data_IF_576834308186
#
_entry.id   IF_576834308186
#
_cell.length_a   1.000
_cell.length_b   1.000
_cell.length_c   1.000
_cell.angle_alpha   90.00
_cell.angle_beta   90.00
_cell.angle_gamma   90.00
#
_symmetry.space_group_name_H-M   'P 1'
#
loop_
_entity.id
_entity.type
_entity.pdbx_description
1 polymer ?
#
# COMPACT_ATOMS: atom_id res chain seq x y z
N UNK A 1 2.46 34.91 -19.99
CA UNK A 1 1.76 34.20 -18.81
C UNK A 1 2.36 34.91 -17.40
N UNK A 2 1.93 35.30 -16.50
CA UNK A 2 2.38 35.72 -15.09
C UNK A 2 3.23 34.48 -14.40
N UNK A 3 4.19 34.66 -13.98
CA UNK A 3 5.14 33.23 -12.96
C UNK A 3 3.77 33.47 -11.86
N UNK A 4 3.40 31.74 -11.84
CA UNK A 4 2.60 31.49 -10.77
C UNK A 4 3.21 31.07 -9.74
N UNK A 5 3.22 32.08 -8.63
CA UNK A 5 3.83 30.93 -7.92
C UNK A 5 2.70 30.82 -6.28
N UNK A 6 3.05 29.27 -6.35
CA UNK A 6 1.95 28.56 -5.36
C UNK A 6 2.30 28.75 -3.61
N UNK A 7 1.23 29.12 -2.77
CA UNK A 7 1.45 29.22 -1.67
C UNK A 7 1.80 27.82 -0.86
N UNK A 8 1.65 26.45 -1.42
CA UNK A 8 2.62 25.26 -1.14
C UNK A 8 2.20 24.32 -2.20
N UNK A 9 3.62 23.91 -2.63
CA UNK A 9 3.64 22.73 -3.12
C UNK A 9 3.95 21.31 -2.29
N UNK A 10 3.16 20.12 -2.47
CA UNK A 10 3.38 18.49 -2.00
C UNK A 10 4.02 17.59 -3.35
N UNK A 11 5.27 16.95 -2.55
CA UNK A 11 5.39 16.05 -3.21
C UNK A 11 5.10 15.14 -3.36
N UNK A 12 4.13 14.39 -3.98
CA UNK A 12 3.84 12.68 -3.36
C UNK A 12 2.26 13.26 -3.35
N UNK A 13 1.97 12.02 -3.55
CA UNK A 13 0.29 12.29 -3.03
C UNK A 13 -0.31 10.48 -2.41
N UNK A 14 0.93 10.24 -1.53
CA UNK A 14 0.74 9.25 -0.49
C UNK A 14 -0.48 9.88 0.42
N UNK A 15 -0.99 8.79 1.58
CA UNK A 15 -1.97 9.51 2.87
C UNK A 15 -1.68 10.80 3.70
N UNK A 16 -0.08 10.93 3.65
CA UNK A 16 0.81 12.43 4.29
C UNK A 16 -0.14 13.92 2.94
N UNK A 17 0.28 13.44 1.80
CA UNK A 17 0.53 14.23 0.39
C UNK A 17 -1.41 15.02 0.40
N UNK A 18 -1.55 13.96 0.02
CA UNK A 18 -3.30 14.01 -0.43
C UNK A 18 -3.81 15.09 0.87
N UNK A 19 -3.81 14.65 2.24
CA UNK A 19 -4.50 15.09 3.12
C UNK A 19 -4.15 16.65 3.35
N UNK A 20 -2.47 16.90 3.45
CA UNK A 20 -2.18 18.01 3.31
C UNK A 20 -2.58 18.95 2.10
N UNK A 21 -2.89 18.08 1.04
CA UNK A 21 -3.34 19.22 -0.13
C UNK A 21 -4.49 19.03 0.33
N UNK A 22 -5.15 18.81 0.60
CA UNK A 22 -7.30 18.55 1.10
C UNK A 22 -7.00 19.56 1.97
N UNK A 23 -6.20 19.79 2.98
CA UNK A 23 -6.11 21.04 4.08
C UNK A 23 -5.33 21.93 3.78
N UNK A 24 -4.52 22.28 2.63
CA UNK A 24 -3.87 23.26 2.47
C UNK A 24 -5.51 24.09 1.69
N UNK A 25 -5.60 23.27 0.55
CA UNK A 25 -7.17 23.84 -0.15
C UNK A 25 -8.10 24.12 0.74
N UNK A 26 -8.53 23.53 1.50
CA UNK A 26 -9.81 23.95 2.80
C UNK A 26 -9.51 25.41 3.20
N UNK A 27 -8.26 25.70 3.63
CA UNK A 27 -7.65 27.01 4.04
C UNK A 27 -7.45 28.04 2.94
N UNK A 28 -7.70 27.62 1.62
CA UNK A 28 -7.77 28.85 0.66
C UNK A 28 -6.15 28.97 0.26
N UNK A 29 -5.58 28.09 0.32
CA UNK A 29 -4.11 27.77 -0.20
C UNK A 29 -3.57 27.92 -1.73
N UNK A 30 -3.39 28.67 -2.26
CA UNK A 30 -2.89 28.27 -3.48
C UNK A 30 -2.14 26.91 -4.01
N UNK A 31 -2.47 25.46 -3.98
CA UNK A 31 -1.97 24.41 -3.46
C UNK A 31 -1.54 23.87 -5.06
N UNK A 32 -0.27 22.99 -5.13
CA UNK A 32 0.38 22.15 -6.16
C UNK A 32 0.53 20.57 -5.13
N UNK A 33 0.23 19.45 -5.91
CA UNK A 33 0.13 18.33 -5.62
C UNK A 33 0.97 17.49 -6.76
N UNK A 34 2.07 16.88 -6.56
CA UNK A 34 2.62 17.02 -7.52
C UNK A 34 2.95 15.08 -7.26
N UNK A 35 2.58 14.44 -8.59
CA UNK A 35 3.10 13.09 -8.55
C UNK A 35 3.05 11.98 -9.63
N UNK A 36 4.01 11.35 -9.02
CA UNK A 36 4.88 10.71 -10.82
C UNK A 36 3.83 9.47 -10.97
N UNK A 37 2.98 8.61 -10.26
CA UNK A 37 1.99 7.96 -10.62
C UNK A 37 0.98 8.34 -11.24
N UNK A 38 0.22 7.59 -11.97
CA UNK A 38 -0.61 7.91 -13.16
C UNK A 38 -2.21 7.87 -11.98
N UNK A 39 -1.92 8.06 -11.00
CA UNK A 39 -2.61 7.51 -9.93
C UNK A 39 -2.80 8.32 -8.72
N UNK A 40 -3.47 8.81 -7.60
CA UNK A 40 -3.38 9.52 -6.48
C UNK A 40 -3.73 8.47 -5.19
N UNK A 41 -3.16 8.56 -4.14
CA UNK A 41 -3.77 7.81 -2.63
C UNK A 41 -1.84 7.13 -2.47
N UNK A 42 -1.42 6.92 -3.32
CA UNK A 42 0.26 6.18 -2.95
C UNK A 42 -0.09 4.30 -2.44
N UNK A 43 0.72 4.58 -1.85
CA UNK A 43 1.58 3.03 -1.23
C UNK A 43 -0.06 2.47 -0.71
N UNK A 44 -0.63 3.46 0.33
CA UNK A 44 -1.73 2.42 1.19
C UNK A 44 -2.90 2.20 0.20
N UNK A 45 -3.39 3.04 -0.83
CA UNK A 45 -4.59 3.37 -1.22
C UNK A 45 -4.41 1.78 -2.15
N UNK A 46 -3.25 2.22 -3.23
CA UNK A 46 -2.96 1.05 -4.09
C UNK A 46 -2.47 -0.13 -3.70
N UNK A 47 -1.56 -0.24 -3.00
CA UNK A 47 -0.68 -1.43 -3.14
C UNK A 47 -0.16 -1.80 -1.42
N UNK A 48 -1.38 -1.21 -0.66
CA UNK A 48 -0.81 -1.51 0.75
C UNK A 48 -2.03 -1.94 1.38
N UNK A 49 -2.64 -0.58 2.38
CA UNK A 49 -3.76 -0.39 3.29
C UNK A 49 -5.00 -1.53 2.51
N UNK A 50 -5.31 -0.53 1.79
CA UNK A 50 -7.26 -0.40 1.47
C UNK A 50 -6.95 -1.92 0.88
N UNK A 51 -6.55 -2.20 -0.53
CA UNK A 51 -6.52 -3.82 -1.10
C UNK A 51 -6.58 -5.02 0.15
N UNK A 52 -5.09 -4.87 1.10
CA UNK A 52 -5.19 -5.90 1.85
C UNK A 52 -5.97 -5.46 3.04
N UNK A 53 -6.70 -5.01 3.37
CA UNK A 53 -7.83 -4.88 4.18
C UNK A 53 -9.06 -5.59 4.05
N UNK A 54 -9.35 -5.31 2.18
CA UNK A 54 -10.20 -5.93 1.34
C UNK A 54 -10.32 -7.39 1.30
N UNK A 55 -8.88 -8.09 1.33
CA UNK A 55 -8.49 -9.32 0.80
C UNK A 55 -8.42 -10.30 2.42
N UNK A 56 -8.24 -9.35 3.55
CA UNK A 56 -8.23 -9.86 4.83
C UNK A 56 -10.05 -9.86 5.60
N UNK A 57 -10.86 -8.96 5.06
CA UNK A 57 -12.00 -9.36 5.19
C UNK A 57 -12.99 -10.52 4.44
N UNK A 58 -12.08 -10.47 2.75
CA UNK A 58 -12.96 -11.88 2.43
C UNK A 58 -12.30 -12.88 2.59
N UNK A 59 -11.09 -13.09 3.70
CA UNK A 59 -10.25 -13.95 4.17
C UNK A 59 -11.15 -14.52 5.49
N UNK A 60 -11.58 -13.46 6.04
CA UNK A 60 -12.20 -13.59 7.15
C UNK A 60 -13.92 -14.49 7.39
N UNK A 61 -14.26 -13.83 6.08
CA UNK A 61 -15.55 -14.47 5.93
C UNK A 61 -15.29 -15.94 4.91
N UNK A 62 -14.41 -16.03 4.63
CA UNK A 62 -14.40 -17.40 4.28
C UNK A 62 -13.67 -18.35 5.60
N UNK A 63 -12.93 -18.11 6.06
CA UNK A 63 -12.71 -18.91 7.54
C UNK A 63 -14.52 -18.69 8.58
N UNK A 64 -15.26 -17.94 8.52
CA UNK A 64 -16.25 -18.12 8.98
C UNK A 64 -17.48 -18.88 7.98
N UNK A 65 -16.92 -19.19 6.99
CA UNK A 65 -17.97 -20.15 5.84
C UNK A 65 -17.20 -21.39 6.41
N UNK A 66 -16.03 -21.81 6.56
CA UNK A 66 -15.23 -22.57 7.10
C UNK A 66 -16.50 -23.42 8.66
N UNK A 67 -16.40 -22.30 8.99
CA UNK A 67 -16.92 -22.57 10.60
C UNK A 67 -18.26 -22.85 10.63
N UNK A 68 -19.40 -22.23 9.63
CA UNK A 68 -20.47 -21.68 9.64
C UNK A 68 -21.44 -22.98 10.89
N UNK A 69 -20.58 -24.36 11.16
CA UNK A 69 -21.87 -24.92 11.24
C UNK A 69 -21.75 -24.79 12.78
N UNK A 70 -20.80 -24.68 13.37
CA UNK A 70 -20.65 -23.95 14.97
C UNK A 70 -21.18 -22.64 14.96
N UNK A 71 -21.80 -21.94 14.38
CA UNK A 71 -22.42 -20.69 14.38
C UNK A 71 -23.99 -21.01 13.46
N UNK A 72 -23.90 -22.34 13.85
CA UNK A 72 -25.58 -23.03 13.84
C UNK A 72 -26.30 -22.57 11.86
N UNK A 73 -25.13 -22.54 10.87
CA UNK A 73 -25.95 -22.19 9.86
C UNK A 73 -25.49 -23.28 8.94
N UNK A 74 -26.22 -23.52 8.23
CA UNK A 74 -26.46 -24.83 7.71
C UNK A 74 -26.45 -25.03 6.43
N UNK A 75 -26.23 -25.74 5.28
CA UNK A 75 -26.22 -25.57 3.86
C UNK A 75 -24.83 -25.29 3.37
N UNK A 76 -24.36 -24.98 4.08
CA UNK A 76 -22.55 -24.09 3.52
C UNK A 76 -21.56 -25.41 3.27
N UNK A 77 -21.73 -26.06 3.63
CA UNK A 77 -20.57 -27.02 3.56
C UNK A 77 -19.95 -27.44 1.66
N UNK A 78 -20.38 -27.02 1.30
CA UNK A 78 -20.35 -27.05 -0.44
C UNK A 78 -20.23 -25.74 -0.85
N UNK A 79 -19.15 -25.51 -0.63
CA UNK A 79 -18.08 -23.68 -1.35
C UNK A 79 -17.32 -23.87 -1.98
N UNK A 80 -17.18 -22.74 -2.81
CA UNK A 80 -16.19 -23.27 -4.03
C UNK A 80 -15.96 -21.34 -3.97
N UNK A 81 -14.00 -20.88 -3.93
CA UNK A 81 -13.93 -19.91 -3.74
C UNK A 81 -13.38 -19.33 -5.38
N UNK A 82 -14.18 -18.14 -5.98
CA UNK A 82 -13.92 -17.72 -6.70
C UNK A 82 -12.86 -17.05 -6.74
N UNK A 83 -11.66 -16.88 -7.01
CA UNK A 83 -10.71 -16.04 -6.78
C UNK A 83 -10.28 -14.62 -7.41
N UNK A 84 -11.06 -15.10 -8.84
CA UNK A 84 -11.18 -13.73 -9.59
C UNK A 84 -12.31 -12.80 -9.19
N UNK A 85 -13.58 -13.12 -8.90
CA UNK A 85 -14.24 -12.01 -8.29
C UNK A 85 -13.63 -12.00 -6.68
N UNK A 86 -12.95 -12.11 -6.00
CA UNK A 86 -12.52 -11.71 -4.89
C UNK A 86 -11.05 -10.29 -4.93
N UNK A 87 -10.24 -10.32 -6.21
CA UNK A 87 -9.64 -9.83 -7.10
C UNK A 87 -10.45 -8.47 -7.41
N UNK A 88 -11.16 -8.97 -8.16
CA UNK A 88 -12.52 -7.61 -8.70
C UNK A 88 -12.87 -6.48 -7.84
N UNK A 89 -13.29 -7.37 -6.48
CA UNK A 89 -13.91 -6.58 -5.41
C UNK A 89 -12.90 -5.78 -4.96
N UNK A 90 -11.81 -6.55 -4.73
CA UNK A 90 -10.42 -5.70 -4.55
C UNK A 90 -10.40 -4.55 -5.00
N UNK A 91 -10.51 -4.43 -6.12
CA UNK A 91 -9.86 -3.25 -7.53
C UNK A 91 -11.01 -2.12 -7.26
N UNK A 92 -12.28 -3.25 -7.68
CA UNK A 92 -12.97 -1.96 -7.27
C UNK A 92 -13.52 -1.50 -5.92
N UNK A 93 -12.96 -1.42 -4.65
CA UNK A 93 -12.97 -1.14 -3.59
C UNK A 93 -11.93 0.69 -3.53
N UNK A 94 -10.52 0.01 -4.49
CA UNK A 94 -9.22 0.63 -4.38
C UNK A 94 -9.79 1.61 -5.62
N UNK A 95 -10.32 1.48 -6.72
CA UNK A 95 -11.00 2.15 -8.04
C UNK A 95 -12.14 3.00 -7.24
N UNK A 96 -12.99 2.99 -6.64
CA UNK A 96 -14.07 3.56 -5.57
C UNK A 96 -12.83 4.82 -4.76
N UNK A 97 -12.48 4.51 -3.85
CA UNK A 97 -11.42 5.57 -3.12
C UNK A 97 -10.54 6.55 -4.12
N UNK A 98 -9.83 6.01 -5.11
CA UNK A 98 -9.08 6.70 -6.07
C UNK A 98 -9.92 7.99 -6.39
N UNK A 99 -10.84 7.27 -7.35
CA UNK A 99 -11.84 8.25 -8.22
C UNK A 99 -12.43 9.13 -6.87
N UNK A 100 -13.01 8.80 -5.43
CA UNK A 100 -12.94 9.81 -4.20
C UNK A 100 -12.03 10.73 -4.20
N UNK A 101 -10.74 10.59 -4.21
CA UNK A 101 -9.60 11.09 -3.90
C UNK A 101 -9.65 12.58 -5.09
N UNK A 102 -9.86 11.73 -6.14
CA UNK A 102 -9.57 12.93 -7.42
C UNK A 102 -10.79 13.72 -7.14
N UNK A 103 -11.93 13.58 -6.85
CA UNK A 103 -12.49 14.47 -6.70
C UNK A 103 -12.78 15.56 -5.60
N UNK A 104 -12.05 14.94 -4.59
CA UNK A 104 -11.59 15.77 -3.58
C UNK A 104 -10.39 16.38 -3.71
N UNK A 105 -9.29 16.41 -4.47
CA UNK A 105 -8.71 17.59 -5.13
C UNK A 105 -9.31 18.61 -5.95
N UNK A 106 -10.21 18.31 -6.82
CA UNK A 106 -11.36 19.43 -7.75
C UNK A 106 -11.91 20.24 -6.81
N UNK A 107 -12.39 19.40 -5.89
CA UNK A 107 -13.39 20.01 -4.75
C UNK A 107 -12.79 21.30 -4.08
N UNK A 108 -11.38 21.11 -3.78
CA UNK A 108 -10.77 21.87 -2.97
C UNK A 108 -9.67 22.45 -3.59
N UNK A 109 -9.87 22.45 -5.16
CA UNK A 109 -9.16 23.28 -5.80
C UNK A 109 -7.48 23.04 -5.65
N UNK A 110 -6.98 21.86 -5.47
CA UNK A 110 -5.68 21.69 -5.89
C UNK A 110 -5.61 21.24 -7.26
N UNK A 111 -4.56 22.22 -7.34
CA UNK A 111 -3.89 21.78 -8.96
C UNK A 111 -3.11 20.30 -8.86
N UNK A 112 -3.20 19.50 -9.33
CA UNK A 112 -2.48 17.79 -9.21
C UNK A 112 -1.93 18.24 -10.44
N UNK A 113 -0.07 17.76 -10.71
CA UNK A 113 0.66 18.15 -11.53
C UNK A 113 0.96 16.61 -11.25
N UNK A 114 1.15 15.82 -12.45
CA UNK A 114 1.59 14.32 -13.01
C UNK A 114 3.26 14.76 -13.19
N UNK A 115 4.05 13.81 -12.78
CA UNK A 115 5.69 14.00 -12.80
C UNK A 115 6.27 13.78 -11.37
N UNK A 116 7.51 13.76 -11.94
CA UNK A 116 8.74 13.38 -10.64
C UNK A 116 9.15 15.09 -10.01
N UNK A 117 8.95 14.98 -9.00
CA UNK A 117 9.18 16.22 -8.59
C UNK A 117 10.28 16.49 -7.98
N UNK A 118 11.35 17.40 -8.19
CA UNK A 118 12.53 17.94 -7.29
C UNK A 118 13.31 18.98 -7.15
N UNK A 119 13.34 19.34 -5.97
CA UNK A 119 13.90 20.32 -5.37
C UNK A 119 15.03 20.60 -6.14
N UNK A 120 15.65 21.73 -6.82
CA UNK A 120 16.22 22.28 -7.56
C UNK A 120 17.37 23.10 -6.43
N UNK A 121 16.93 23.54 -5.28
CA UNK A 121 18.11 23.73 -4.58
C UNK A 121 17.34 24.57 -3.15
N UNK A 122 18.46 25.67 -2.16
CA UNK A 122 17.62 26.10 -1.44
C UNK A 122 16.77 27.62 -1.99
N UNK A 123 15.64 28.06 -1.41
CA UNK A 123 14.69 29.21 -1.88
C UNK A 123 15.79 30.21 -1.74
N UNK A 124 15.35 31.01 -2.90
CA UNK A 124 16.06 32.46 -3.48
C UNK A 124 14.70 33.58 -3.22
N UNK A 125 14.79 34.40 -2.12
CA UNK A 125 13.77 35.25 -1.62
C UNK A 125 13.05 34.67 -1.28
N UNK A 126 12.95 33.78 -0.17
CA UNK A 126 11.52 32.95 -0.06
C UNK A 126 10.84 31.83 -0.97
N UNK A 127 11.34 31.80 -1.75
CA UNK A 127 10.80 31.16 -3.01
C UNK A 127 11.51 30.20 -3.49
N UNK A 128 10.82 28.53 -3.38
CA UNK A 128 11.44 27.56 -3.60
C UNK A 128 11.24 27.35 -5.43
N UNK A 129 12.05 26.59 -5.88
CA UNK A 129 11.95 25.77 -7.03
C UNK A 129 11.34 24.38 -7.24
N UNK A 130 10.46 24.12 -7.97
CA UNK A 130 10.43 22.23 -8.31
C UNK A 130 10.40 22.22 -9.37
N UNK A 131 11.60 21.05 -10.14
CA UNK A 131 11.73 20.91 -11.14
C UNK A 131 10.61 19.68 -11.13
N UNK A 132 10.00 19.67 -12.21
CA UNK A 132 8.88 18.50 -12.78
C UNK A 132 9.02 18.03 -13.54
N UNK A 133 9.64 16.63 -13.76
CA UNK A 133 9.90 15.77 -14.83
C UNK A 133 8.42 14.75 -15.43
N UNK A 134 8.12 14.82 -16.33
CA UNK A 134 7.30 14.53 -16.96
C UNK A 134 7.41 13.58 -17.69
N UNK A 135 7.08 11.93 -17.90
CA UNK A 135 8.07 11.15 -19.03
C UNK A 135 6.21 11.28 -19.60
N UNK A 136 6.83 11.18 -21.14
CA UNK A 136 5.87 11.41 -22.42
C UNK A 136 6.49 10.30 -23.46
N UNK A 137 5.39 10.06 -24.44
CA UNK A 137 6.01 8.74 -25.50
C UNK A 137 7.39 8.92 -25.85
N UNK A 138 7.85 9.66 -26.03
CA UNK A 138 9.02 10.00 -27.08
C UNK A 138 10.01 10.89 -25.91
N UNK A 139 10.07 10.65 -25.07
CA UNK A 139 11.06 11.00 -23.95
C UNK A 139 10.63 12.00 -22.81
N UNK A 140 11.49 12.59 -22.39
CA UNK A 140 10.57 13.51 -20.56
C UNK A 140 10.85 15.29 -21.40
N UNK A 141 10.02 15.75 -20.71
CA UNK A 141 9.32 17.01 -20.67
C UNK A 141 9.56 17.65 -18.92
N UNK A 142 10.43 18.45 -18.94
CA UNK A 142 10.54 19.20 -17.82
C UNK A 142 9.77 20.48 -17.91
N UNK A 143 9.05 20.49 -16.78
CA UNK A 143 8.67 21.73 -16.41
C UNK A 143 8.86 22.65 -15.15
N UNK A 144 8.61 23.76 -14.47
CA UNK A 144 8.93 24.00 -13.33
C UNK A 144 8.27 24.82 -12.32
N UNK A 145 8.06 24.50 -11.66
CA UNK A 145 6.76 25.32 -10.23
C UNK A 145 7.89 26.36 -9.48
N UNK A 146 7.32 27.23 -8.97
CA UNK A 146 7.51 28.09 -8.19
C UNK A 146 6.99 28.18 -6.80
N UNK A 147 7.33 28.02 -5.66
CA UNK A 147 6.18 28.11 -4.32
C UNK A 147 6.89 28.85 -3.17
N UNK A 148 6.64 29.46 -2.07
CA UNK A 148 6.61 29.76 -0.76
C UNK A 148 7.05 28.72 0.22
N UNK A 149 6.13 27.44 0.23
CA UNK A 149 6.55 26.44 1.07
C UNK A 149 6.71 24.98 0.46
N UNK A 150 7.52 23.71 0.90
CA UNK A 150 7.16 22.53 0.11
C UNK A 150 6.93 22.01 1.61
N UNK A 151 6.36 20.58 1.07
CA UNK A 151 5.91 19.40 1.70
C UNK A 151 6.71 18.47 1.00
N UNK A 152 7.60 17.79 1.41
CA UNK A 152 7.85 16.37 0.96
C UNK A 152 6.84 14.83 1.81
N UNK A 153 6.22 14.40 0.72
CA UNK A 153 5.57 13.42 1.24
C UNK A 153 5.87 12.29 0.54
N UNK A 154 6.88 11.84 0.23
CA UNK A 154 7.27 10.70 -0.79
C UNK A 154 7.11 9.52 -0.53
N UNK A 155 6.61 9.09 0.49
CA UNK A 155 6.71 7.78 1.02
C UNK A 155 7.79 6.82 1.04
N UNK A 156 7.55 5.72 0.69
CA UNK A 156 8.06 4.36 1.03
C UNK A 156 8.76 3.41 0.16
N UNK A 157 9.28 2.54 -0.15
CA UNK A 157 9.16 1.51 -1.07
C UNK A 157 9.73 0.19 -0.74
N UNK A 158 8.94 -1.17 -1.13
CA UNK A 158 9.90 -2.28 -0.53
C UNK A 158 10.52 -2.85 -0.41
N UNK A 159 11.95 -3.28 0.58
CA UNK A 159 13.05 -3.66 0.25
C UNK A 159 13.39 -4.67 -0.05
N UNK A 160 14.18 -4.73 -1.27
CA UNK A 160 14.30 -5.91 -1.24
C UNK A 160 15.99 -6.53 -0.65
N UNK A 161 15.87 -8.07 -0.38
CA UNK A 161 16.91 -8.82 0.59
C UNK A 161 18.12 -8.74 -0.41
N UNK A 162 19.22 -8.49 -0.32
CA UNK A 162 20.26 -8.80 -1.20
C UNK A 162 20.56 -9.82 -1.73
N UNK A 163 20.91 -9.90 -3.21
CA UNK A 163 20.74 -11.26 -3.77
C UNK A 163 19.86 -11.45 -4.18
N UNK A 164 18.21 -11.37 -3.71
CA UNK A 164 17.35 -11.39 -4.05
C UNK A 164 16.69 -10.49 -5.34
N UNK A 165 16.23 -11.27 -6.33
CA UNK A 165 15.33 -10.19 -7.24
C UNK A 165 14.24 -10.50 -7.20
N UNK A 166 13.01 -9.10 -7.96
CA UNK A 166 11.63 -10.16 -8.36
C UNK A 166 11.65 -10.92 -9.74
N UNK A 167 10.55 -11.96 -9.37
CA UNK A 167 10.41 -13.13 -10.60
C UNK A 167 9.18 -13.45 -10.50
N UNK A 168 8.80 -14.13 -10.71
CA UNK A 168 7.30 -14.73 -10.72
C UNK A 168 7.17 -15.72 -9.38
N UNK A 169 8.06 -15.88 -8.88
CA UNK A 169 7.98 -16.30 -7.51
C UNK A 169 8.60 -15.35 -5.98
N UNK A 170 9.53 -14.67 -6.42
CA UNK A 170 9.79 -13.77 -5.35
C UNK A 170 9.34 -12.50 -5.80
N UNK A 171 7.78 -12.00 -4.47
CA UNK A 171 7.02 -10.82 -5.02
C UNK A 171 7.51 -10.68 -3.89
N UNK A 172 6.69 -8.86 -3.73
CA UNK A 172 6.83 -7.84 -2.45
C UNK A 172 5.37 -7.90 -2.25
N UNK A 173 5.06 -7.09 -1.12
CA UNK A 173 3.62 -6.50 -1.00
C UNK A 173 2.68 -5.68 -2.65
N UNK A 174 3.72 -5.75 -3.22
CA UNK A 174 2.77 -5.30 -4.63
C UNK A 174 2.66 -6.13 -5.36
N UNK A 175 3.50 -7.17 -5.92
CA UNK A 175 3.23 -7.80 -6.82
C UNK A 175 2.04 -9.17 -6.62
N UNK A 176 2.49 -9.41 -5.07
CA UNK A 176 1.16 -10.25 -4.56
C UNK A 176 0.04 -10.39 -4.02
N UNK A 177 -0.83 -8.93 -4.71
CA UNK A 177 -2.15 -8.55 -4.69
C UNK A 177 -2.53 -8.80 -5.75
N UNK A 178 -1.50 -8.83 -6.64
CA UNK A 178 -2.29 -9.73 -8.71
C UNK A 178 -2.00 -10.74 -8.83
N UNK A 179 -1.46 -11.70 -7.49
CA UNK A 179 -1.52 -13.10 -7.72
C UNK A 179 -3.03 -13.64 -8.45
N UNK A 180 -3.07 -14.12 -9.91
CA UNK A 180 -4.01 -14.38 -10.37
C UNK A 180 -5.01 -16.00 -9.78
N UNK A 181 -4.05 -16.85 -9.02
CA UNK A 181 -4.51 -17.58 -8.40
C UNK A 181 -3.72 -18.12 -6.93
N UNK A 182 -4.51 -18.50 -5.89
CA UNK A 182 -4.11 -18.85 -4.56
C UNK A 182 -2.77 -19.72 -4.54
N UNK A 183 -1.62 -19.12 -4.57
CA UNK A 183 -0.47 -20.74 -4.59
C UNK A 183 -1.12 -21.31 -3.42
N UNK A 184 -0.57 -22.74 -4.09
CA UNK A 184 -0.50 -23.94 -3.04
C UNK A 184 -0.19 -23.61 -1.34
N UNK A 185 1.52 -23.32 -1.93
CA UNK A 185 2.64 -22.69 -0.50
C UNK A 185 2.86 -21.45 -0.97
N UNK A 186 3.16 -20.75 0.49
CA UNK A 186 3.70 -19.32 0.45
C UNK A 186 4.69 -19.37 1.75
N UNK A 187 6.39 -19.01 1.50
CA UNK A 187 7.33 -18.01 2.29
C UNK A 187 7.07 -16.55 2.62
N UNK A 188 6.57 -16.28 3.72
CA UNK A 188 6.61 -15.24 4.21
C UNK A 188 7.99 -14.77 4.92
N UNK A 189 8.62 -13.93 4.24
CA UNK A 189 10.09 -12.96 4.58
C UNK A 189 9.62 -12.34 5.84
N UNK A 190 10.11 -12.25 6.83
CA UNK A 190 9.33 -11.13 7.75
C UNK A 190 8.03 -11.20 8.32
N UNK A 191 7.93 -11.15 10.03
CA UNK A 191 6.82 -11.15 10.51
C UNK A 191 6.50 -10.21 11.13
N UNK A 192 7.00 -8.75 10.74
CA UNK A 192 5.97 -7.57 10.54
C UNK A 192 5.11 -7.73 10.63
N UNK A 193 3.90 -6.87 10.61
CA UNK A 193 2.68 -6.65 10.86
C UNK A 193 2.17 -7.22 8.91
N UNK A 194 2.77 -6.51 7.98
CA UNK A 194 2.29 -7.00 6.49
C UNK A 194 2.53 -8.26 6.42
N UNK A 195 3.81 -8.92 6.70
CA UNK A 195 4.21 -10.39 6.58
C UNK A 195 2.96 -11.33 7.19
N UNK A 196 2.43 -10.79 8.78
CA UNK A 196 1.41 -11.59 9.27
C UNK A 196 0.50 -11.68 8.69
N UNK A 197 0.05 -10.33 8.46
CA UNK A 197 -1.46 -10.08 7.64
C UNK A 197 -1.57 -11.03 5.98
N UNK A 198 -0.30 -11.13 5.28
CA UNK A 198 -0.61 -11.41 4.44
C UNK A 198 -0.60 -13.52 4.08
N UNK A 199 0.58 -13.55 5.48
CA UNK A 199 0.53 -15.14 5.86
C UNK A 199 -0.71 -15.66 6.42
N UNK A 200 -2.09 -14.29 6.92
CA UNK A 200 -3.24 -14.85 7.22
C UNK A 200 -4.10 -14.72 6.46
N UNK A 201 -3.95 -13.98 5.27
CA UNK A 201 -5.15 -14.17 3.88
C UNK A 201 -4.70 -15.39 3.13
N UNK A 202 -3.41 -15.93 3.01
CA UNK A 202 -3.33 -16.95 2.07
C UNK A 202 -3.59 -18.29 2.98
N UNK A 203 -3.32 -18.25 4.03
CA UNK A 203 -3.48 -19.28 5.21
C UNK A 203 -5.40 -19.69 4.91
N UNK A 204 -6.09 -18.51 5.37
CA UNK A 204 -7.19 -18.69 5.34
C UNK A 204 -8.10 -19.73 3.61
N UNK A 205 -7.09 -19.33 2.77
CA UNK A 205 -7.47 -19.79 1.67
C UNK A 205 -6.88 -21.40 1.32
N UNK A 206 -5.97 -21.82 2.39
CA UNK A 206 -5.98 -22.99 2.27
C UNK A 206 -4.77 -23.25 1.66
N UNK A 207 -3.64 -22.14 1.67
CA UNK A 207 -1.96 -22.39 1.33
C UNK A 207 -1.62 -22.54 2.61
N UNK A 208 -0.03 -23.35 2.20
CA UNK A 208 0.42 -23.56 3.40
C UNK A 208 1.78 -22.61 3.48
N UNK A 209 1.56 -21.89 4.33
CA UNK A 209 1.97 -20.75 4.51
C UNK A 209 3.10 -21.19 5.72
N UNK A 210 4.44 -20.90 5.51
CA UNK A 210 5.88 -20.50 6.16
C UNK A 210 5.96 -19.13 6.70
N UNK A 211 6.44 -18.69 8.33
CA UNK A 211 7.04 -17.46 8.11
C UNK A 211 8.46 -17.78 8.60
N UNK A 212 9.24 -16.94 8.14
CA UNK A 212 10.98 -17.04 8.49
C UNK A 212 10.82 -15.40 8.84
N UNK A 213 11.28 -15.66 10.31
CA UNK A 213 11.85 -14.00 10.92
C UNK A 213 13.26 -14.40 11.69
N UNK A 214 13.97 -13.04 11.15
CA UNK A 214 15.49 -13.08 11.63
C UNK A 214 15.35 -12.47 12.98
N UNK A 215 14.45 -12.02 13.66
CA UNK A 215 14.22 -11.53 15.14
C UNK A 215 13.73 -12.92 16.14
N UNK A 216 14.07 -12.20 17.19
CA UNK A 216 13.55 -13.90 18.54
C UNK A 216 12.53 -14.12 18.44
N UNK A 217 11.03 -12.73 17.64
CA UNK A 217 9.52 -12.96 18.21
C UNK A 217 8.98 -12.27 16.81
N UNK A 218 7.79 -13.05 16.71
CA UNK A 218 6.48 -12.54 15.50
C UNK A 218 6.05 -11.30 15.88
N UNK A 219 6.42 -10.44 15.24
CA UNK A 219 5.68 -8.77 15.29
C UNK A 219 6.40 -8.31 16.01
N UNK A 220 8.13 -8.51 16.21
CA UNK A 220 9.30 -8.52 17.08
C UNK A 220 9.06 -6.56 17.71
N UNK A 221 8.59 -5.74 16.87
CA UNK A 221 8.18 -4.34 17.46
C UNK A 221 7.23 -4.09 18.40
N UNK A 222 5.96 -5.35 18.61
CA UNK A 222 4.95 -5.52 19.57
C UNK A 222 5.72 -6.02 20.93
N UNK A 223 4.68 -5.74 21.84
CA UNK A 223 4.93 -6.42 23.30
C UNK A 223 5.49 -7.61 23.48
N UNK A 224 5.78 -8.29 23.99
CA UNK A 224 6.24 -9.85 23.94
C UNK A 224 5.19 -10.74 24.19
N UNK A 225 4.48 -10.01 25.03
CA UNK A 225 2.89 -11.30 25.39
C UNK A 225 2.07 -11.59 23.94
N UNK A 226 1.95 -10.09 23.42
CA UNK A 226 1.42 -10.02 22.33
C UNK A 226 1.87 -11.25 20.90
N UNK A 227 3.21 -11.02 20.66
CA UNK A 227 4.17 -11.67 20.37
C UNK A 227 4.00 -13.05 20.40
N UNK A 228 4.06 -13.97 21.85
CA UNK A 228 3.76 -14.94 22.27
C UNK A 228 2.68 -15.20 21.44
N UNK A 229 1.06 -15.01 22.41
CA UNK A 229 -0.02 -14.77 22.23
C UNK A 229 -0.19 -15.19 20.72
N UNK A 230 -0.03 -13.81 19.96
CA UNK A 230 -0.14 -14.39 18.10
C UNK A 230 0.29 -15.40 17.66
N UNK A 231 1.92 -16.37 17.80
CA UNK A 231 2.69 -17.08 17.09
C UNK A 231 1.64 -18.34 17.39
N UNK A 232 1.21 -17.99 18.88
CA UNK A 232 0.48 -19.43 19.31
C UNK A 232 -1.15 -19.66 18.73
N UNK A 233 -1.61 -18.35 18.39
CA UNK A 233 -2.94 -18.43 17.38
C UNK A 233 -2.39 -18.89 16.01
N UNK A 234 -1.49 -18.64 15.49
CA UNK A 234 -0.90 -18.49 13.82
C UNK A 234 -0.50 -20.18 14.40
N UNK A 235 0.26 -20.88 15.18
CA UNK A 235 0.62 -22.04 14.93
C UNK A 235 -0.90 -23.42 15.35
N UNK A 236 -1.85 -22.55 15.96
CA UNK A 236 -3.30 -23.30 15.77
C UNK A 236 -3.60 -23.10 14.38
N UNK A 237 -3.48 -22.21 13.66
CA UNK A 237 -4.92 -21.87 12.44
C UNK A 237 -3.48 -22.62 10.90
N UNK A 238 -2.57 -23.38 11.71
CA UNK A 238 -1.44 -23.96 10.46
C UNK A 238 -0.30 -23.29 9.97
N UNK A 239 -0.39 -21.92 10.48
CA UNK A 239 0.96 -21.28 10.25
C UNK A 239 2.29 -21.43 10.62
N UNK A 240 3.14 -21.67 9.80
CA UNK A 240 4.85 -22.25 10.28
C UNK A 240 5.14 -21.01 10.77
N UNK A 241 5.92 -21.12 12.00
CA UNK A 241 6.72 -19.80 12.20
C UNK A 241 8.39 -20.38 12.95
N UNK A 242 9.22 -19.43 12.33
CA UNK A 242 10.88 -19.48 12.48
C UNK A 242 11.23 -18.57 13.12
N UNK A 243 12.05 -17.94 14.48
CA UNK A 243 11.91 -16.83 14.55
C UNK A 243 13.94 -17.03 14.51
N UNK A 244 14.30 -16.41 14.57
CA UNK A 244 15.77 -16.08 14.71
C UNK A 244 16.40 -17.14 13.17
N UNK A 245 15.49 -16.57 11.85
CA UNK A 245 15.87 -17.29 10.95
C UNK A 245 16.54 -16.50 9.91
N UNK A 246 17.56 -16.64 9.24
CA UNK A 246 17.89 -16.08 8.13
C UNK A 246 17.63 -16.19 6.68
N UNK A 247 17.38 -15.58 6.14
CA UNK A 247 17.59 -16.44 4.57
C UNK A 247 18.46 -15.43 3.64
N UNK A 248 19.06 -16.29 2.92
CA UNK A 248 20.82 -15.87 2.32
C UNK A 248 20.55 -16.41 1.31
#
# INVERSE_FOLDING_TARGET
MPETIYDVAIIGSGPAGYTAAIRAGQYGLKTALIEKDPYLGGTCLHVGCIPTKALLFNAELWDHLKDAKEYGIEGVASRKLNWASVLDRKTKVVDKHAKGLQFLMRKNKVDTVKGFGKLTGPAQNGVHTIEIKIEIKDGAKTTQLKTRNVILAMGSEARMIPGLQLDDRVLTNIEILELGSVPKSLIVVGSGAVGVEFASIFRSFDTEVTILEMLPYMVPLEDEEVSKELARVYRKRGINFHAGAKVE
#
